data_IF_038685035186
#
_entry.id   IF_038685035186
#
_cell.length_a   1.000
_cell.length_b   1.000
_cell.length_c   1.000
_cell.angle_alpha   90.00
_cell.angle_beta   90.00
_cell.angle_gamma   90.00
#
_symmetry.space_group_name_H-M   'P 1'
#
loop_
_entity.id
_entity.type
_entity.pdbx_description
1 polymer ?
#
# COMPACT_ATOMS: atom_id res chain seq x y z
N UNK A 1 8.67 -23.30 -0.76
CA UNK A 1 8.62 -24.56 -0.55
C UNK A 1 7.63 -25.19 -1.45
N UNK A 2 7.58 -26.37 -1.83
CA UNK A 2 6.83 -26.84 -3.15
C UNK A 2 5.49 -27.25 -1.79
N UNK A 3 4.23 -26.53 -1.42
CA UNK A 3 3.02 -26.92 -0.67
C UNK A 3 2.29 -27.72 -1.61
N UNK A 4 2.46 -28.40 -2.90
CA UNK A 4 1.75 -29.32 -3.48
C UNK A 4 1.91 -31.04 -2.49
N UNK A 5 3.97 -30.70 -2.20
CA UNK A 5 4.58 -32.04 -2.04
C UNK A 5 4.10 -32.04 -0.58
N UNK A 6 3.63 -30.90 0.39
CA UNK A 6 3.62 -31.07 1.75
C UNK A 6 2.36 -30.73 2.10
N UNK A 7 1.16 -30.45 1.59
CA UNK A 7 -0.13 -29.77 1.92
C UNK A 7 -1.11 -29.60 0.80
N UNK A 8 -0.93 -30.82 -0.32
CA UNK A 8 -1.56 -30.87 -0.86
C UNK A 8 -3.03 -30.26 -1.10
N UNK A 9 -4.05 -31.17 -0.47
CA UNK A 9 -5.42 -30.59 -0.20
C UNK A 9 -6.09 -29.33 0.13
N UNK A 10 -5.14 -28.98 0.98
CA UNK A 10 -5.06 -26.78 1.00
C UNK A 10 -4.66 -26.46 -0.21
N UNK A 11 -3.43 -26.79 -0.41
CA UNK A 11 -2.74 -25.66 -1.64
C UNK A 11 -3.83 -25.68 -2.64
N UNK A 12 -5.13 -27.29 -3.18
CA UNK A 12 -5.72 -26.98 -4.32
C UNK A 12 -6.85 -25.67 -3.59
N UNK A 13 -7.32 -26.13 -2.25
CA UNK A 13 -8.63 -25.17 -2.26
C UNK A 13 -7.89 -23.71 -1.93
N UNK A 14 -6.75 -23.13 -1.94
CA UNK A 14 -6.02 -21.89 -1.77
C UNK A 14 -6.11 -21.44 -3.51
N UNK A 15 -5.55 -21.91 -3.92
CA UNK A 15 -5.44 -22.14 -5.71
C UNK A 15 -6.64 -21.46 -5.93
N UNK A 16 -8.12 -22.40 -6.22
CA UNK A 16 -9.30 -22.55 -6.36
C UNK A 16 -9.61 -20.84 -5.93
N UNK A 17 -9.79 -20.90 -4.67
CA UNK A 17 -9.68 -19.79 -3.88
C UNK A 17 -9.19 -18.24 -4.63
N UNK A 18 -7.87 -18.33 -4.78
CA UNK A 18 -7.35 -17.32 -5.18
C UNK A 18 -8.06 -16.86 -6.40
N UNK A 19 -8.19 -17.80 -7.94
CA UNK A 19 -8.75 -18.05 -9.02
C UNK A 19 -9.88 -17.11 -9.03
N UNK A 20 -11.32 -17.65 -7.84
CA UNK A 20 -12.48 -17.07 -7.59
C UNK A 20 -12.50 -15.67 -7.22
N UNK A 21 -11.23 -15.14 -6.47
CA UNK A 21 -11.65 -13.95 -5.80
C UNK A 21 -11.09 -13.25 -7.39
N UNK A 22 -9.77 -13.46 -7.57
CA UNK A 22 -9.49 -13.06 -9.38
C UNK A 22 -10.53 -12.63 -10.01
N UNK A 23 -11.22 -13.50 -10.46
CA UNK A 23 -12.06 -14.01 -11.48
C UNK A 23 -13.38 -13.40 -11.00
N UNK A 24 -13.79 -12.62 -9.73
CA UNK A 24 -15.33 -12.90 -9.50
C UNK A 24 -15.47 -11.29 -9.97
N UNK A 25 -16.80 -11.52 -10.79
CA UNK A 25 -17.49 -10.63 -11.89
C UNK A 25 -17.61 -9.35 -12.01
N UNK A 26 -18.03 -8.89 -10.07
CA UNK A 26 -18.44 -7.98 -9.62
C UNK A 26 -16.99 -6.89 -8.83
N UNK A 27 -15.93 -7.40 -8.43
CA UNK A 27 -14.72 -7.66 -8.01
C UNK A 27 -13.80 -7.42 -9.09
N UNK A 28 -13.14 -6.31 -9.86
CA UNK A 28 -12.36 -6.41 -11.30
C UNK A 28 -11.82 -5.58 -10.64
N UNK A 29 -10.29 -5.48 -10.76
CA UNK A 29 -9.27 -4.73 -10.80
C UNK A 29 -7.94 -5.20 -11.99
N UNK A 30 -7.45 -3.86 -12.72
CA UNK A 30 -6.51 -4.29 -13.44
C UNK A 30 -5.34 -5.14 -12.55
N UNK A 31 -4.82 -5.60 -12.89
CA UNK A 31 -3.34 -6.71 -12.31
C UNK A 31 -2.75 -5.74 -11.84
N UNK A 32 -1.48 -4.48 -12.45
CA UNK A 32 -1.27 -3.56 -12.09
C UNK A 32 -1.71 -3.29 -10.35
N UNK A 33 -2.83 -2.54 -10.70
CA UNK A 33 -3.54 -2.77 -9.19
C UNK A 33 -3.85 -3.03 -8.32
N UNK A 34 -4.00 -4.25 -8.70
CA UNK A 34 -4.07 -5.54 -7.57
C UNK A 34 -3.38 -5.97 -7.04
N UNK A 35 -2.02 -6.38 -7.83
CA UNK A 35 -0.81 -6.85 -7.48
C UNK A 35 -0.07 -5.64 -6.53
N UNK A 36 -0.35 -4.62 -6.59
CA UNK A 36 0.28 -2.86 -6.12
C UNK A 36 -0.88 -3.50 -4.68
N UNK A 37 -1.90 -3.68 -4.38
CA UNK A 37 -2.81 -3.37 -3.20
C UNK A 37 -2.33 -4.81 -2.33
N UNK A 38 -2.09 -5.89 -3.17
CA UNK A 38 -1.94 -7.72 -2.68
C UNK A 38 -0.35 -7.07 -1.70
N UNK A 39 1.08 -6.91 -2.57
CA UNK A 39 1.90 -6.60 -1.69
C UNK A 39 1.79 -5.59 -0.43
N UNK A 40 0.76 -4.18 -0.75
CA UNK A 40 0.73 -2.83 0.44
C UNK A 40 -0.07 -4.47 1.47
N UNK A 41 -0.99 -4.68 1.18
CA UNK A 41 -1.54 -5.52 2.55
C UNK A 41 -0.54 -6.65 3.14
N UNK A 42 -0.23 -7.39 2.32
CA UNK A 42 1.01 -8.30 2.80
C UNK A 42 2.24 -7.65 3.64
N UNK A 43 2.38 -6.48 3.07
CA UNK A 43 3.35 -5.33 4.84
C UNK A 43 2.80 -5.29 5.56
N UNK A 44 1.83 -4.47 5.52
CA UNK A 44 0.64 -4.31 6.52
C UNK A 44 0.24 -5.57 7.64
N UNK A 45 0.35 -6.64 7.22
CA UNK A 45 -0.22 -7.97 7.84
C UNK A 45 1.55 -8.60 7.77
N UNK A 46 2.56 -8.11 7.58
CA UNK A 46 3.89 -9.19 7.65
C UNK A 46 3.87 -9.68 7.47
N UNK A 47 3.52 -10.26 6.80
CA UNK A 47 3.17 -11.92 5.52
C UNK A 47 4.14 -12.02 4.71
N UNK A 48 5.74 -11.60 4.92
CA UNK A 48 6.62 -11.62 4.31
C UNK A 48 7.14 -12.87 3.47
N UNK A 49 6.87 -13.83 4.01
CA UNK A 49 6.95 -15.26 2.72
C UNK A 49 6.03 -14.97 1.64
N UNK A 50 4.57 -14.55 2.19
CA UNK A 50 3.98 -14.50 0.72
C UNK A 50 4.12 -13.74 -0.44
N UNK A 51 4.84 -12.17 0.48
CA UNK A 51 5.19 -11.23 -0.09
C UNK A 51 6.00 -11.31 -1.03
N UNK A 52 7.34 -12.24 -1.25
CA UNK A 52 8.24 -12.66 -1.61
C UNK A 52 7.59 -13.68 -2.89
N UNK A 53 6.71 -14.62 -2.24
CA UNK A 53 6.25 -15.16 -3.57
C UNK A 53 5.00 -14.40 -4.13
N UNK A 54 4.60 -13.64 -4.06
CA UNK A 54 3.80 -12.71 -5.37
C UNK A 54 4.36 -11.76 -5.53
N UNK A 55 5.67 -10.96 -5.08
CA UNK A 55 6.47 -10.09 -6.23
C UNK A 55 7.46 -10.38 -6.94
N UNK A 56 7.35 -11.94 -7.17
CA UNK A 56 7.94 -12.36 -8.66
C UNK A 56 7.14 -11.96 -9.53
N UNK A 57 5.56 -12.64 -9.14
CA UNK A 57 4.59 -12.16 -10.58
C UNK A 57 4.50 -10.92 -10.36
N UNK A 58 4.11 -10.29 -9.77
CA UNK A 58 3.86 -8.56 -9.73
C UNK A 58 4.75 -7.86 -10.56
N UNK A 59 6.45 -8.34 -10.49
CA UNK A 59 7.52 -7.84 -11.54
C UNK A 59 7.18 -8.17 -13.17
N UNK A 60 6.21 -8.62 -13.13
CA UNK A 60 5.61 -9.18 -14.32
C UNK A 60 4.71 -7.81 -15.09
N UNK A 61 4.33 -7.26 -14.52
CA UNK A 61 3.25 -5.95 -14.48
C UNK A 61 3.46 -4.92 -14.07
N UNK A 62 4.51 -4.63 -13.09
CA UNK A 62 4.70 -3.44 -11.76
C UNK A 62 5.86 -3.50 -12.84
N UNK A 63 6.14 -1.58 -12.40
CA UNK A 63 7.66 -1.71 -12.87
C UNK A 63 8.51 -1.53 -11.25
N UNK A 64 10.00 -2.07 -11.53
CA UNK A 64 10.99 -2.12 -9.83
C UNK A 64 10.55 -0.66 -9.29
N UNK A 65 10.24 0.36 -9.40
CA UNK A 65 10.29 1.17 -9.11
C UNK A 65 9.05 1.84 -8.57
N UNK A 66 7.90 1.35 -9.15
CA UNK A 66 6.56 1.42 -8.39
C UNK A 66 6.59 0.18 -7.13
N UNK A 67 7.36 -0.69 -6.70
CA UNK A 67 7.23 -1.22 -5.95
C UNK A 67 8.57 -0.78 -5.12
N UNK A 68 9.34 -0.70 -5.38
CA UNK A 68 10.06 0.39 -4.41
C UNK A 68 9.39 1.66 -3.62
N UNK A 69 9.14 2.38 -4.10
CA UNK A 69 8.71 3.52 -3.40
C UNK A 69 6.55 2.95 -2.93
N UNK A 70 6.51 1.83 -3.23
CA UNK A 70 5.47 1.47 -2.35
C UNK A 70 6.69 1.13 -0.50
N UNK A 71 7.05 0.16 -0.69
CA UNK A 71 8.16 -0.56 0.60
C UNK A 71 8.62 1.19 1.33
N UNK A 72 9.08 1.89 0.18
CA UNK A 72 9.77 3.21 1.05
C UNK A 72 8.71 3.73 1.78
N UNK A 73 7.44 4.38 1.20
CA UNK A 73 6.53 4.91 2.08
C UNK A 73 6.03 3.79 2.75
N UNK A 74 5.98 2.39 3.00
CA UNK A 74 5.48 2.02 4.55
C UNK A 74 6.67 2.05 5.71
N UNK A 75 7.35 3.59 5.39
CA UNK A 75 8.46 3.45 6.75
C UNK A 75 7.79 4.19 7.58
N UNK A 76 6.25 5.18 7.10
CA UNK A 76 6.12 6.41 7.39
C UNK A 76 4.74 5.59 8.02
N UNK A 77 4.61 4.44 7.85
CA UNK A 77 2.69 3.76 8.41
C UNK A 77 3.52 2.41 9.15
N UNK A 78 4.54 1.95 8.94
CA UNK A 78 4.78 0.67 9.27
C UNK A 78 5.92 0.25 10.46
N UNK A 79 6.44 1.61 10.31
CA UNK A 79 7.81 1.89 10.87
C UNK A 79 9.12 1.08 10.13
N UNK A 80 10.19 1.71 10.13
CA UNK A 80 11.47 1.38 9.85
C UNK A 80 11.94 -0.07 9.89
N UNK A 81 11.98 -0.76 11.01
CA UNK A 81 12.01 -1.85 11.52
C UNK A 81 11.21 -2.96 10.66
N UNK A 82 9.87 -2.71 10.57
CA UNK A 82 9.09 -3.52 9.14
C UNK A 82 9.41 -3.21 7.95
N UNK A 83 9.87 -2.21 7.72
CA UNK A 83 9.79 -2.35 6.45
C UNK A 83 11.12 -2.52 5.35
N UNK A 84 12.61 -2.43 6.59
CA UNK A 84 13.08 -3.05 6.28
C UNK A 84 13.75 -4.10 5.58
N UNK A 85 12.58 -5.30 6.73
CA UNK A 85 12.85 -6.88 5.69
C UNK A 85 12.41 -7.18 4.65
N UNK A 86 11.32 -6.33 4.46
CA UNK A 86 10.72 -6.22 3.06
C UNK A 86 11.60 -5.24 2.05
N UNK A 87 12.02 -4.71 2.29
CA UNK A 87 13.18 -3.72 1.58
C UNK A 87 14.33 -4.58 0.97
N UNK A 88 14.94 -5.86 2.33
CA UNK A 88 16.06 -6.65 1.93
C UNK A 88 15.27 -7.86 0.82
N UNK A 89 14.01 -8.24 0.85
CA UNK A 89 13.45 -9.47 0.15
C UNK A 89 13.19 -8.60 -0.81
N UNK A 90 12.49 -7.48 -1.29
CA UNK A 90 12.28 -7.17 -2.52
C UNK A 90 13.89 -7.00 -3.25
N UNK A 91 15.02 -6.39 -2.77
CA UNK A 91 16.50 -6.45 -3.32
C UNK A 91 16.86 -7.90 -3.77
N UNK A 92 16.57 -8.61 -3.02
CA UNK A 92 17.07 -9.99 -3.13
C UNK A 92 16.10 -10.87 -4.30
N UNK A 93 15.15 -10.19 -4.86
CA UNK A 93 14.05 -10.93 -5.83
C UNK A 93 14.43 -10.07 -6.61
N UNK A 94 14.68 -8.54 -6.84
CA UNK A 94 15.30 -7.76 -8.27
C UNK A 94 16.73 -8.64 -8.53
N UNK A 95 17.34 -9.06 -7.09
CA UNK A 95 18.87 -9.24 -8.26
C UNK A 95 18.83 -11.09 -8.60
N UNK A 96 17.82 -11.44 -7.72
CA UNK A 96 17.20 -12.69 -8.76
C UNK A 96 16.90 -13.12 -10.32
N UNK A 97 15.93 -11.68 -10.30
CA UNK A 97 15.64 -11.42 -11.26
C UNK A 97 16.31 -10.25 -12.18
N UNK A 98 17.43 -9.84 -12.16
CA UNK A 98 18.56 -9.27 -13.22
C UNK A 98 18.06 -8.21 -13.09
N UNK A 99 17.39 -7.34 -12.31
CA UNK A 99 17.09 -5.80 -12.10
C UNK A 99 18.73 -5.30 -11.33
N UNK A 100 19.29 -4.47 -12.16
CA UNK A 100 20.40 -3.61 -11.39
C UNK A 100 19.84 -2.68 -10.50
N UNK A 101 20.69 -2.55 -9.13
CA UNK A 101 20.66 -1.52 -8.28
C UNK A 101 21.44 -0.44 -7.98
N UNK A 102 21.37 0.45 -7.67
CA UNK A 102 20.30 1.43 -7.39
C UNK A 102 19.37 1.78 -8.57
N UNK A 103 18.21 1.41 -8.59
CA UNK A 103 17.26 2.13 -9.37
C UNK A 103 17.13 3.23 -9.57
N UNK A 104 16.68 4.06 -10.60
CA UNK A 104 17.11 6.05 -10.87
C UNK A 104 15.88 6.78 -9.80
N UNK A 105 16.62 7.58 -9.17
CA UNK A 105 16.59 8.37 -8.20
C UNK A 105 15.00 9.12 -8.78
N UNK A 106 13.83 8.61 -7.98
CA UNK A 106 12.39 9.24 -7.44
C UNK A 106 12.23 10.93 -6.61
N UNK A 107 12.96 11.04 -5.77
CA UNK A 107 12.96 12.71 -4.92
C UNK A 107 12.78 13.15 -5.56
N UNK A 108 12.17 14.57 -5.61
CA UNK A 108 11.01 15.74 -6.10
C UNK A 108 11.51 16.74 -5.03
N UNK A 109 12.19 16.28 -4.06
CA UNK A 109 12.03 17.50 -2.62
C UNK A 109 13.46 17.52 -2.18
N UNK A 110 13.95 18.46 -1.75
CA UNK A 110 15.36 18.68 -0.88
C UNK A 110 15.08 18.88 0.78
N UNK A 111 16.04 18.92 1.32
CA UNK A 111 15.68 19.19 2.80
C UNK A 111 15.09 20.54 3.45
N UNK A 112 15.04 21.49 2.27
CA UNK A 112 14.61 22.92 2.13
C UNK A 112 13.27 22.77 2.25
N UNK A 113 12.75 22.51 1.47
CA UNK A 113 11.26 22.05 0.67
C UNK A 113 10.60 21.12 0.84
N UNK A 114 11.01 19.72 1.15
CA UNK A 114 10.12 19.37 1.66
C UNK A 114 9.27 19.61 2.88
N UNK A 115 9.32 20.22 3.83
CA UNK A 115 8.00 20.81 4.18
C UNK A 115 6.61 21.23 3.68
N UNK A 116 7.08 22.36 2.70
CA UNK A 116 6.65 23.04 2.03
C UNK A 116 5.49 22.49 0.93
N UNK A 117 6.27 21.17 0.41
CA UNK A 117 6.14 20.23 -0.90
C UNK A 117 4.92 18.83 -0.38
N UNK A 118 5.56 19.17 1.17
CA UNK A 118 4.47 18.00 2.05
C UNK A 118 3.58 18.70 2.82
N UNK A 119 2.98 19.97 3.14
CA UNK A 119 1.76 20.73 3.25
C UNK A 119 1.06 20.44 1.97
N UNK A 120 1.43 20.83 0.91
CA UNK A 120 0.84 20.89 -0.61
C UNK A 120 0.08 18.96 -0.52
N UNK A 121 1.11 18.44 -0.53
CA UNK A 121 0.19 17.09 -0.65
C UNK A 121 -0.64 16.51 -0.14
N UNK A 122 -0.36 17.15 1.06
CA UNK A 122 -1.72 17.34 2.32
C UNK A 122 -2.66 17.99 1.95
N UNK A 123 -2.97 18.96 1.57
CA UNK A 123 -4.06 19.55 1.30
C UNK A 123 -4.54 19.45 -0.49
N UNK A 124 -3.84 18.79 -1.02
CA UNK A 124 -4.14 17.86 -2.62
C UNK A 124 -4.67 16.83 -2.29
N UNK A 125 -4.84 16.15 -0.75
CA UNK A 125 -5.26 15.26 -0.77
C UNK A 125 -6.50 15.25 0.24
N UNK A 126 -6.49 15.97 1.36
CA UNK A 126 -7.31 16.28 2.78
C UNK A 126 -7.82 17.36 2.46
N UNK A 127 -7.26 18.70 1.56
CA UNK A 127 -8.23 20.14 1.84
C UNK A 127 -7.71 21.12 2.66
N UNK A 128 -7.49 22.42 2.16
CA UNK A 128 -7.15 23.51 2.62
C UNK A 128 -6.98 23.44 3.84
N UNK A 129 -7.95 22.63 5.04
CA UNK A 129 -7.58 22.64 6.60
C UNK A 129 -6.01 21.98 7.12
N UNK A 130 -5.88 21.50 6.04
CA UNK A 130 -4.16 21.07 6.17
C UNK A 130 -2.99 22.03 6.32
N UNK A 131 -3.11 23.52 5.28
CA UNK A 131 -2.45 24.44 5.76
C UNK A 131 -1.27 24.56 7.30
N UNK A 132 -2.41 24.22 8.06
CA UNK A 132 -1.28 24.86 9.05
C UNK A 132 -1.82 23.74 9.72
N UNK A 133 -2.04 22.51 9.57
CA UNK A 133 -1.92 21.25 10.53
C UNK A 133 -0.50 21.12 10.98
N UNK A 134 0.43 21.40 10.20
CA UNK A 134 1.95 21.40 10.88
C UNK A 134 2.28 21.80 12.09
N UNK A 135 1.46 22.72 12.52
CA UNK A 135 2.01 23.75 13.56
C UNK A 135 1.79 23.02 15.03
N UNK A 136 0.78 22.38 14.54
CA UNK A 136 0.03 21.85 15.97
C UNK A 136 0.57 21.16 17.16
N UNK A 137 1.73 20.07 16.59
CA UNK A 137 2.86 19.77 17.46
C UNK A 137 4.18 19.21 16.57
N UNK A 138 5.51 18.91 17.24
CA UNK A 138 6.65 18.43 16.41
C UNK A 138 6.23 17.13 15.72
N UNK A 139 5.49 16.31 15.83
CA UNK A 139 5.14 15.19 15.13
C UNK A 139 4.56 15.70 13.74
N UNK A 140 3.25 16.46 13.81
CA UNK A 140 2.84 17.13 12.83
C UNK A 140 3.57 17.91 12.09
N UNK A 141 4.77 18.27 12.20
CA UNK A 141 5.90 18.91 11.56
C UNK A 141 6.29 17.96 10.81
N UNK A 142 6.84 16.92 11.42
CA UNK A 142 7.54 15.41 10.53
C UNK A 142 6.34 14.69 9.82
N UNK A 143 5.60 14.95 10.36
CA UNK A 143 4.49 13.94 9.67
C UNK A 143 4.56 15.33 7.78
N UNK A 144 3.78 16.37 7.81
CA UNK A 144 4.40 17.02 7.20
C UNK A 144 5.20 17.41 5.86
N UNK A 145 6.34 17.23 6.41
CA UNK A 145 7.75 16.97 6.25
C UNK A 145 8.66 15.73 5.28
N UNK A 146 8.50 14.90 6.33
CA UNK A 146 8.91 13.42 6.15
C UNK A 146 8.21 12.55 5.68
N UNK A 147 6.58 12.47 6.10
CA UNK A 147 5.51 11.59 5.42
C UNK A 147 5.33 11.54 4.21
N UNK A 148 4.56 12.69 4.16
CA UNK A 148 4.33 13.78 3.13
C UNK A 148 5.13 14.35 2.24
N UNK A 149 6.14 14.98 2.38
CA UNK A 149 7.56 15.54 2.14
C UNK A 149 8.26 14.89 1.48
N UNK A 150 8.81 13.73 1.86
CA UNK A 150 10.02 12.99 1.36
C UNK A 150 9.02 11.31 0.71
N UNK A 151 8.33 10.95 1.21
CA UNK A 151 7.33 9.82 0.56
C UNK A 151 6.57 9.63 -0.65
N UNK A 152 5.43 11.15 -0.02
CA UNK A 152 4.21 11.12 -0.93
C UNK A 152 5.06 12.12 -1.96
N UNK A 153 5.77 12.71 -2.34
CA UNK A 153 6.06 13.81 -3.07
C UNK A 153 7.02 13.37 -4.28
N UNK A 154 7.41 11.82 -4.06
CA UNK A 154 8.31 11.18 -5.05
C UNK A 154 7.42 10.54 -6.08
N UNK A 155 8.11 10.34 -7.30
CA UNK A 155 7.49 9.75 -8.65
C UNK A 155 7.41 8.78 -8.31
N UNK A 156 6.86 7.56 -9.48
CA UNK A 156 6.78 6.62 -9.57
C UNK A 156 5.93 5.87 -9.35
N UNK A 157 4.90 6.68 -8.36
CA UNK A 157 3.28 6.56 -7.87
C UNK A 157 2.79 8.32 -7.64
N UNK A 158 1.15 7.72 -8.28
CA UNK A 158 0.52 8.75 -8.12
C UNK A 158 0.00 8.83 -7.13
N UNK A 159 -0.74 10.41 -7.02
CA UNK A 159 -1.49 10.22 -5.53
C UNK A 159 -2.59 9.51 -5.00
N UNK A 160 -3.43 8.97 -6.27
CA UNK A 160 -4.64 7.95 -5.43
C UNK A 160 -3.41 6.47 -5.59
N UNK A 161 -2.86 6.28 -6.19
CA UNK A 161 -2.09 5.08 -6.04
C UNK A 161 -1.22 4.84 -4.84
N UNK A 162 -1.21 6.16 -4.24
CA UNK A 162 -0.32 6.11 -2.85
C UNK A 162 -1.05 6.35 -1.54
N UNK A 163 -2.61 6.77 -2.10
CA UNK A 163 -3.11 6.85 -1.00
C UNK A 163 -4.19 5.09 -0.42
N UNK A 164 -4.61 4.45 -1.38
CA UNK A 164 -5.02 3.17 -1.75
C UNK A 164 -3.35 2.32 -1.01
N UNK A 165 -2.23 2.39 -1.48
CA UNK A 165 -1.32 1.37 -0.69
C UNK A 165 -0.93 2.23 1.16
N UNK A 166 -1.01 3.54 0.79
CA UNK A 166 -1.01 3.79 2.89
C UNK A 166 -2.31 2.71 3.45
N UNK A 167 -3.86 2.79 2.43
CA UNK A 167 -5.35 2.23 3.12
C UNK A 167 -4.81 0.98 3.47
N UNK A 168 -4.30 0.24 2.18
CA UNK A 168 -3.82 -1.26 2.55
C UNK A 168 -2.84 -1.39 3.60
N UNK A 169 -2.04 -0.79 3.81
CA UNK A 169 -0.63 -0.87 4.88
C UNK A 169 -1.53 -0.65 6.43
N UNK A 170 -2.54 0.38 6.72
CA UNK A 170 -3.01 0.59 7.63
C UNK A 170 -4.21 -0.55 8.16
N UNK A 171 -4.87 -0.64 7.07
CA UNK A 171 -6.14 -1.93 7.58
C UNK A 171 -5.51 -3.22 8.01
N UNK A 172 -4.44 -3.36 6.74
CA UNK A 172 -3.44 -4.67 6.57
C UNK A 172 -2.97 -4.96 8.25
N UNK A 173 -2.56 -3.69 9.28
CA UNK A 173 -1.74 -3.68 10.80
C UNK A 173 -2.77 -4.16 11.22
N UNK A 174 -4.04 -3.37 11.63
CA UNK A 174 -5.19 -3.13 12.09
C UNK A 174 -5.05 -2.20 13.60
N UNK A 175 -6.04 -2.15 13.95
CA UNK A 175 -5.99 -1.03 15.04
C UNK A 175 -5.69 0.33 14.76
N UNK A 176 -5.90 0.91 13.72
CA UNK A 176 -5.78 1.81 13.16
C UNK A 176 -6.99 1.97 12.55
N UNK A 177 -7.87 1.88 12.93
CA UNK A 177 -9.40 2.42 12.54
C UNK A 177 -9.66 3.82 12.27
N UNK A 178 -9.10 4.86 12.98
CA UNK A 178 -9.31 6.23 12.80
C UNK A 178 -8.41 6.37 11.77
N UNK A 179 -7.43 5.82 11.01
CA UNK A 179 -6.35 6.30 10.65
C UNK A 179 -7.31 5.84 9.15
N UNK A 180 -7.61 4.36 9.22
CA UNK A 180 -8.26 3.94 7.81
C UNK A 180 -9.22 4.70 7.14
N UNK A 181 -10.29 5.20 7.98
CA UNK A 181 -11.25 6.30 7.62
C UNK A 181 -10.90 7.61 7.27
N UNK A 182 -9.49 8.33 7.78
CA UNK A 182 -9.01 9.43 7.07
C UNK A 182 -8.38 9.38 5.71
N UNK A 183 -7.99 7.99 5.61
CA UNK A 183 -7.27 7.34 4.56
C UNK A 183 -8.43 7.08 3.38
N UNK A 184 -9.38 6.57 3.34
CA UNK A 184 -10.49 6.29 2.82
C UNK A 184 -11.09 7.62 2.61
N UNK A 185 -11.36 8.41 3.31
CA UNK A 185 -11.70 10.30 2.52
C UNK A 185 -11.05 10.81 1.41
N UNK A 186 -9.34 10.49 2.29
CA UNK A 186 -8.54 11.00 1.37
C UNK A 186 -8.00 10.17 0.02
N UNK A 187 -8.67 8.83 -0.28
CA UNK A 187 -9.39 8.49 -1.43
C UNK A 187 -10.27 8.94 -2.04
N UNK A 188 -11.12 8.94 -1.84
CA UNK A 188 -12.64 9.60 -2.23
C UNK A 188 -12.39 10.81 -2.54
N UNK A 189 -11.67 12.13 -2.32
CA UNK A 189 -10.96 13.33 -2.67
C UNK A 189 -10.54 12.75 -4.15
N UNK A 190 -9.40 11.93 -4.11
CA UNK A 190 -8.52 11.77 -4.99
C UNK A 190 -9.68 10.82 -6.02
N UNK A 191 -10.56 10.21 -6.04
CA UNK A 191 -11.83 9.79 -7.16
C UNK A 191 -11.48 8.14 -6.83
N UNK A 192 -11.02 7.62 -6.47
CA UNK A 192 -10.66 6.30 -5.78
C UNK A 192 -12.14 6.41 -5.03
N UNK A 193 -13.28 5.79 -5.85
CA UNK A 193 -14.56 5.57 -4.55
C UNK A 193 -14.83 4.20 -4.06
N UNK A 194 -15.78 4.08 -3.26
CA UNK A 194 -15.97 3.25 -2.24
C UNK A 194 -16.15 1.94 -2.83
N UNK A 195 -16.56 1.54 -4.29
CA UNK A 195 -16.60 0.58 -5.04
C UNK A 195 -15.21 0.09 -5.69
N UNK A 196 -14.44 0.89 -5.57
CA UNK A 196 -13.03 0.69 -6.24
C UNK A 196 -12.29 0.14 -4.95
N UNK A 197 -12.34 0.77 -3.44
CA UNK A 197 -11.76 0.65 -2.34
C UNK A 197 -12.54 -0.63 -1.93
N UNK A 198 -13.38 -1.05 -2.19
CA UNK A 198 -14.30 -2.38 -2.00
C UNK A 198 -13.93 -3.17 -2.27
N UNK A 199 -13.25 -2.98 -3.84
CA UNK A 199 -12.66 -4.05 -4.68
C UNK A 199 -11.03 -4.75 -4.10
N UNK A 200 -10.28 -3.86 -3.67
CA UNK A 200 -9.21 -3.71 -3.13
C UNK A 200 -9.13 -4.41 -1.93
N UNK A 201 -10.52 -3.85 -1.31
CA UNK A 201 -10.22 -5.32 0.23
C UNK A 201 -10.68 -6.79 -0.19
N UNK A 202 -11.59 -7.04 -1.10
CA UNK A 202 -12.38 -8.07 -1.85
C UNK A 202 -11.11 -8.95 -2.41
N UNK A 203 -9.96 -8.19 -3.48
CA UNK A 203 -9.00 -8.71 -4.27
C UNK A 203 -8.37 -9.44 -3.15
N UNK A 204 -7.86 -8.39 -2.07
CA UNK A 204 -6.62 -8.83 -0.83
C UNK A 204 -7.64 -9.95 0.47
N UNK A 205 -8.44 -11.07 0.27
CA UNK A 205 -9.55 -11.08 1.27
C UNK A 205 -8.20 -12.09 1.32
N UNK A 206 -7.61 -13.00 0.08
CA UNK A 206 -6.69 -14.59 0.16
C UNK A 206 -5.28 -14.24 1.38
N UNK A 207 -4.95 -13.16 1.25
CA UNK A 207 -3.61 -12.64 1.96
C UNK A 207 -4.00 -11.81 3.13
N UNK A 208 -5.18 -11.70 3.56
CA UNK A 208 -5.62 -10.86 4.78
C UNK A 208 -6.41 -11.66 5.88
N UNK A 209 -7.19 -12.49 5.08
CA UNK A 209 -8.48 -13.52 6.20
C UNK A 209 -9.33 -11.98 6.15
N UNK A 210 -10.10 -13.03 6.68
CA UNK A 210 -11.69 -12.17 7.45
C UNK A 210 -11.86 -10.99 8.11
N UNK A 211 -11.38 -11.39 9.40
CA UNK A 211 -11.32 -10.24 10.60
C UNK A 211 -11.37 -8.85 10.14
N UNK A 212 -9.73 -8.38 9.40
CA UNK A 212 -9.44 -7.06 9.33
C UNK A 212 -9.94 -6.65 7.78
N UNK A 213 -10.48 -7.70 6.78
CA UNK A 213 -11.33 -7.59 5.66
C UNK A 213 -12.56 -6.79 5.77
N UNK A 214 -13.43 -7.39 6.66
CA UNK A 214 -14.57 -7.21 7.31
C UNK A 214 -15.12 -5.52 7.93
N UNK A 215 -13.62 -5.17 8.86
CA UNK A 215 -13.52 -4.27 9.43
C UNK A 215 -13.05 -2.90 8.44
N UNK A 216 -12.23 -2.99 7.55
CA UNK A 216 -11.79 -2.54 6.34
C UNK A 216 -13.17 -1.96 5.85
N UNK A 217 -13.99 -3.10 5.46
CA UNK A 217 -15.78 -2.76 4.84
C UNK A 217 -16.30 -2.28 5.85
N UNK A 218 -16.57 -2.54 6.71
CA UNK A 218 -17.20 -1.69 7.75
C UNK A 218 -16.78 -0.11 7.70
N UNK A 219 -15.98 0.13 8.10
CA UNK A 219 -15.18 0.96 7.88
C UNK A 219 -15.09 2.80 6.49
N UNK A 220 -15.08 1.42 5.26
CA UNK A 220 -15.71 1.95 4.01
C UNK A 220 -17.16 2.37 3.90
N UNK A 221 -18.20 1.84 4.40
CA UNK A 221 -19.64 1.94 4.88
C UNK A 221 -20.02 3.10 5.61
N UNK A 222 -19.02 3.62 6.40
CA UNK A 222 -19.21 4.35 7.41
C UNK A 222 -18.57 5.74 7.02
N UNK A 223 -17.81 5.87 6.21
CA UNK A 223 -17.33 7.35 5.61
C UNK A 223 -18.44 7.96 5.04
N UNK A 224 -18.64 9.08 5.26
CA UNK A 224 -19.76 9.90 4.39
C UNK A 224 -18.92 10.29 3.02
N UNK A 225 -19.48 10.05 1.72
CA UNK A 225 -18.89 10.59 0.47
C UNK A 225 -18.80 11.89 0.51
#
# INVERSE_FOLDING_TARGET
MNLYATDKEYKERFDYFLEEVKNDEGNKLDEPTRYLAVLSVLMGNQGICAYEEVLEKALDVLSPVQVKEMVYQATDYLGYGRMLEFLKVTNEVFNKKGIELPLQSQTTTTIENRLEKGIQAQVDIFGEHMNEAWKKATVNKWLASNCFGDYYTRTGLDLKQREMVTFCFLYGQGGCEPQVMAHIKGNLNLGNDKAFLTNVVLQCVPYMGYPRSLNALACINKVED
#
